data_IF_696671576682
#
_entry.id   IF_696671576682
#
_cell.length_a   1.000
_cell.length_b   1.000
_cell.length_c   1.000
_cell.angle_alpha   90.00
_cell.angle_beta   90.00
_cell.angle_gamma   90.00
#
_symmetry.space_group_name_H-M   'P 1'
#
loop_
_entity.id
_entity.type
_entity.pdbx_description
1 polymer ?
#
# COMPACT_ATOMS: atom_id res chain seq x y z
N UNK A 1 -25.75 -34.35 -13.30
CA UNK A 1 -25.24 -35.37 -12.09
C UNK A 1 -24.91 -33.57 -11.41
N UNK A 2 -25.51 -33.25 -10.53
CA UNK A 2 -25.67 -31.62 -10.22
C UNK A 2 -25.69 -32.13 -8.76
N UNK A 3 -24.00 -31.61 -8.04
CA UNK A 3 -23.75 -31.15 -7.21
C UNK A 3 -23.65 -29.73 -6.21
N UNK A 4 -24.99 -29.64 -5.05
CA UNK A 4 -24.88 -28.72 -4.58
C UNK A 4 -24.14 -28.88 -3.71
N UNK A 5 -23.42 -27.61 -2.99
CA UNK A 5 -22.50 -27.07 -2.28
C UNK A 5 -23.30 -26.20 -1.21
N UNK A 6 -23.76 -27.20 0.12
CA UNK A 6 -24.43 -26.59 1.01
C UNK A 6 -23.18 -25.70 1.87
N UNK A 7 -23.41 -24.40 1.89
CA UNK A 7 -23.22 -23.08 2.40
C UNK A 7 -23.80 -23.75 4.26
N UNK A 8 -22.75 -23.67 4.97
CA UNK A 8 -23.25 -23.73 6.40
C UNK A 8 -22.97 -22.61 7.44
N UNK A 9 -23.62 -21.81 7.53
CA UNK A 9 -23.64 -20.29 8.08
C UNK A 9 -23.40 -20.66 9.33
N UNK A 10 -22.71 -20.39 9.84
CA UNK A 10 -22.13 -20.49 11.64
C UNK A 10 -22.71 -18.46 12.28
N UNK A 11 -23.62 -18.73 13.08
CA UNK A 11 -24.15 -17.58 13.60
C UNK A 11 -23.32 -17.56 14.44
N UNK A 12 -22.84 -16.74 15.41
CA UNK A 12 -22.07 -16.13 16.12
C UNK A 12 -22.88 -15.34 16.95
N UNK A 13 -23.29 -15.92 18.72
CA UNK A 13 -24.49 -15.01 18.81
C UNK A 13 -23.61 -13.81 19.92
N UNK A 14 -23.71 -13.03 19.80
CA UNK A 14 -23.29 -11.84 20.87
C UNK A 14 -24.31 -11.64 22.13
N UNK A 15 -23.46 -11.89 23.28
CA UNK A 15 -23.93 -11.86 24.62
C UNK A 15 -23.53 -10.76 25.11
N UNK A 16 -24.97 -9.65 25.08
CA UNK A 16 -24.76 -8.29 25.99
C UNK A 16 -24.74 -8.36 27.51
N UNK A 17 -24.00 -7.83 28.23
CA UNK A 17 -23.60 -7.65 29.59
C UNK A 17 -23.65 -6.65 29.30
N UNK A 18 -25.12 -5.97 30.27
CA UNK A 18 -24.84 -4.63 31.38
C UNK A 18 -24.40 -4.77 31.99
N UNK A 19 -23.40 -3.63 32.32
CA UNK A 19 -22.95 -3.32 33.30
C UNK A 19 -24.10 -2.34 34.58
N UNK A 20 -23.72 -2.51 35.57
CA UNK A 20 -24.71 -2.22 36.73
C UNK A 20 -23.90 -0.52 37.37
N UNK A 21 -24.62 0.05 37.52
CA UNK A 21 -24.53 1.51 38.10
C UNK A 21 -23.94 1.46 39.38
N UNK A 22 -22.60 2.11 39.90
CA UNK A 22 -22.45 2.30 40.76
C UNK A 22 -21.94 3.45 41.37
N UNK A 23 -23.06 4.61 41.45
CA UNK A 23 -22.68 5.86 41.83
C UNK A 23 -21.81 6.05 43.18
N UNK A 24 -20.80 7.32 42.86
CA UNK A 24 -20.32 8.00 44.29
C UNK A 24 -19.70 9.28 43.96
N UNK A 25 -20.69 10.19 44.47
CA UNK A 25 -20.17 11.48 44.72
C UNK A 25 -19.01 12.19 45.31
N UNK A 26 -18.25 13.06 44.35
CA UNK A 26 -17.08 13.50 44.73
C UNK A 26 -16.99 14.97 44.19
N UNK A 27 -17.21 15.92 44.85
CA UNK A 27 -16.83 17.12 44.67
C UNK A 27 -15.94 17.74 43.74
N UNK A 28 -16.19 18.78 42.68
CA UNK A 28 -14.96 19.56 42.31
C UNK A 28 -14.47 20.23 42.72
N UNK A 29 -12.65 19.92 42.41
CA UNK A 29 -11.76 20.64 42.86
C UNK A 29 -10.92 21.05 41.86
N UNK A 30 -10.93 22.52 41.93
CA UNK A 30 -10.22 23.59 41.05
C UNK A 30 -9.31 23.51 40.45
N UNK A 31 -8.97 23.29 39.67
CA UNK A 31 -7.52 23.55 38.95
C UNK A 31 -6.62 24.85 39.27
N UNK A 32 -5.99 24.69 39.89
CA UNK A 32 -4.43 25.79 40.17
C UNK A 32 -3.98 25.66 39.23
N UNK A 33 -3.57 26.75 38.34
CA UNK A 33 -3.19 27.08 36.97
C UNK A 33 -1.37 27.07 37.46
N UNK A 34 -0.31 26.00 37.22
CA UNK A 34 1.00 26.98 37.08
C UNK A 34 2.24 25.41 36.12
N UNK A 35 2.04 24.77 35.24
CA UNK A 35 3.40 24.04 35.09
C UNK A 35 3.42 24.42 33.71
N UNK A 36 4.70 25.25 33.69
CA UNK A 36 5.46 25.07 32.88
C UNK A 36 5.99 23.82 32.25
N UNK A 37 5.48 23.32 31.01
CA UNK A 37 6.10 22.16 30.54
C UNK A 37 7.45 22.18 29.65
N UNK A 38 8.21 21.73 30.32
CA UNK A 38 10.02 21.88 30.27
C UNK A 38 10.11 20.68 28.69
N UNK A 39 9.99 20.99 27.66
CA UNK A 39 9.79 20.64 26.68
C UNK A 39 11.62 19.68 26.74
N UNK A 40 11.78 18.56 26.86
CA UNK A 40 13.01 17.88 26.96
C UNK A 40 13.79 17.91 25.43
N UNK A 41 14.77 18.35 25.58
CA UNK A 41 15.30 18.46 23.51
C UNK A 41 15.95 16.81 23.53
N UNK A 42 15.36 16.06 22.78
CA UNK A 42 16.23 15.06 22.80
C UNK A 42 17.76 15.47 21.94
N UNK A 43 18.89 14.85 22.33
CA UNK A 43 19.96 14.58 21.50
C UNK A 43 19.37 14.37 20.23
N UNK A 44 20.65 15.37 19.47
CA UNK A 44 20.58 14.62 17.95
C UNK A 44 21.13 13.38 17.67
N UNK A 45 20.64 12.66 17.21
CA UNK A 45 20.34 11.48 16.79
C UNK A 45 21.77 11.33 16.11
N UNK A 46 22.65 11.04 16.09
CA UNK A 46 23.98 10.59 15.42
C UNK A 46 23.85 9.42 14.77
N UNK A 47 24.29 9.99 13.09
CA UNK A 47 23.80 9.41 11.92
C UNK A 47 23.96 7.73 12.34
N UNK A 48 22.98 6.95 12.29
CA UNK A 48 22.71 5.86 12.27
C UNK A 48 22.76 5.37 10.98
N UNK A 49 23.80 4.44 10.54
CA UNK A 49 24.31 3.83 9.10
C UNK A 49 22.67 3.17 8.32
N UNK A 50 22.44 4.11 7.54
CA UNK A 50 21.11 3.43 7.10
C UNK A 50 20.80 1.86 6.84
N UNK A 51 20.40 1.50 7.47
CA UNK A 51 19.91 0.03 7.81
C UNK A 51 19.62 -0.25 5.70
N UNK A 52 19.99 -1.38 5.76
CA UNK A 52 20.21 -2.19 4.47
C UNK A 52 18.84 -1.96 3.76
N UNK A 53 18.40 -1.67 2.73
CA UNK A 53 16.74 -1.81 2.18
C UNK A 53 16.13 -3.07 2.65
N UNK A 54 15.10 -2.84 3.45
CA UNK A 54 14.19 -4.07 4.16
C UNK A 54 14.35 -4.93 2.66
N UNK A 55 13.82 -6.46 2.94
CA UNK A 55 13.41 -7.48 1.36
C UNK A 55 12.26 -6.77 0.93
N UNK A 56 11.11 -6.35 1.52
CA UNK A 56 10.00 -5.73 1.06
C UNK A 56 10.04 -4.67 0.46
N UNK A 57 10.76 -3.50 1.07
CA UNK A 57 11.06 -2.54 0.06
C UNK A 57 11.62 -2.59 -1.10
N UNK A 58 12.87 -4.03 -0.91
CA UNK A 58 13.07 -3.84 -2.19
C UNK A 58 12.60 -4.91 -3.32
N UNK A 59 11.91 -5.29 -2.94
CA UNK A 59 10.92 -6.21 -3.86
C UNK A 59 9.78 -5.46 -3.97
N UNK A 60 9.35 -4.35 -3.69
CA UNK A 60 7.90 -3.32 -3.77
C UNK A 60 9.14 -2.50 -4.88
N UNK A 61 10.13 -2.02 -4.80
CA UNK A 61 11.24 -0.73 -5.59
C UNK A 61 10.90 -1.71 -6.85
N UNK A 62 11.09 -3.24 -7.12
CA UNK A 62 11.11 -3.94 -7.97
C UNK A 62 9.83 -4.21 -8.81
N UNK A 63 8.74 -4.15 -8.23
CA UNK A 63 7.44 -4.07 -8.60
C UNK A 63 6.69 -3.12 -9.28
N UNK A 64 7.21 -2.25 -8.81
CA UNK A 64 7.21 -0.58 -9.22
C UNK A 64 7.90 0.42 -10.44
N UNK A 65 9.12 -0.48 -10.34
CA UNK A 65 9.99 0.93 -11.32
C UNK A 65 9.86 1.04 -12.13
N UNK A 66 9.65 -0.17 -13.28
CA UNK A 66 9.45 -0.14 -14.27
C UNK A 66 8.09 0.66 -15.32
N UNK A 67 7.36 1.12 -13.84
CA UNK A 67 6.25 1.74 -14.44
C UNK A 67 6.12 3.19 -14.09
N UNK A 68 7.46 3.54 -14.93
CA UNK A 68 8.07 4.80 -15.49
C UNK A 68 7.10 5.54 -16.59
N UNK A 69 6.37 6.14 -16.96
CA UNK A 69 5.25 6.67 -18.24
C UNK A 69 7.03 6.18 -18.87
N UNK A 70 6.74 5.93 -20.35
CA UNK A 70 7.94 6.06 -20.77
C UNK A 70 7.83 7.30 -21.64
N UNK A 71 8.98 7.70 -21.23
CA UNK A 71 9.74 9.48 -21.94
C UNK A 71 8.70 9.68 -22.78
N UNK A 72 8.05 10.88 -22.74
CA UNK A 72 7.33 11.66 -24.20
C UNK A 72 8.58 11.59 -25.38
N UNK A 73 8.87 11.01 -26.16
CA UNK A 73 9.48 11.07 -27.69
C UNK A 73 9.66 9.68 -28.35
N UNK A 74 9.47 8.55 -27.36
CA UNK A 74 8.94 7.32 -28.32
C UNK A 74 8.11 6.82 -29.22
N UNK A 75 8.11 7.43 -30.14
CA UNK A 75 6.60 7.09 -31.06
C UNK A 75 7.47 6.02 -31.59
N UNK A 76 6.71 4.93 -31.60
CA UNK A 76 7.09 3.80 -32.12
C UNK A 76 6.41 3.53 -33.35
N UNK A 77 7.07 3.38 -34.78
CA UNK A 77 6.36 3.76 -35.47
C UNK A 77 4.96 2.74 -35.94
N UNK A 78 3.64 3.27 -35.99
CA UNK A 78 2.70 2.85 -36.44
C UNK A 78 2.76 1.58 -36.96
N UNK A 79 3.11 -0.08 -36.65
CA UNK A 79 2.60 -1.08 -37.72
C UNK A 79 1.14 -1.63 -36.83
N UNK A 80 0.49 -1.25 -37.73
CA UNK A 80 -1.21 -1.75 -37.92
C UNK A 80 -1.06 -3.08 -37.19
N UNK A 81 -2.06 -2.63 -35.81
CA UNK A 81 -2.46 -3.66 -34.87
C UNK A 81 -3.17 -2.76 -33.99
N UNK A 82 -4.78 -2.85 -34.90
CA UNK A 82 -5.99 -1.47 -33.36
C UNK A 82 -6.21 -2.69 -32.27
N UNK A 83 -5.00 -2.54 -31.41
CA UNK A 83 -5.72 -3.27 -30.12
C UNK A 83 -4.57 -2.62 -29.21
N UNK A 84 -3.58 -1.69 -28.63
CA UNK A 84 -2.93 -1.39 -27.72
C UNK A 84 -2.29 0.31 -28.75
N UNK A 85 -3.27 0.67 -27.91
CA UNK A 85 -2.45 2.33 -27.89
C UNK A 85 -1.87 2.65 -26.89
N UNK A 86 -1.20 3.09 -26.82
CA UNK A 86 -0.67 3.13 -25.11
C UNK A 86 -1.51 4.25 -25.08
N UNK A 87 -2.19 3.67 -23.65
CA UNK A 87 -2.99 4.60 -22.62
C UNK A 87 -1.84 6.03 -21.93
N UNK A 88 -1.83 7.06 -22.49
CA UNK A 88 -0.33 7.94 -22.20
C UNK A 88 -1.10 7.95 -20.89
N UNK A 89 -0.45 7.34 -19.70
CA UNK A 89 -0.55 7.23 -18.33
C UNK A 89 -0.18 8.66 -17.74
N UNK A 90 -1.07 9.28 -16.80
CA UNK A 90 -0.43 10.70 -16.33
C UNK A 90 0.21 10.54 -15.20
N UNK A 91 1.55 10.74 -15.19
CA UNK A 91 2.01 10.80 -13.50
C UNK A 91 0.94 11.75 -12.48
N UNK A 92 0.69 11.34 -11.57
CA UNK A 92 0.07 11.73 -10.34
C UNK A 92 0.64 11.50 -8.45
N UNK A 93 0.84 12.72 -8.40
CA UNK A 93 1.65 12.61 -7.39
C UNK A 93 0.31 12.44 -5.92
N UNK A 94 0.24 11.89 -4.95
CA UNK A 94 -0.53 11.98 -3.83
C UNK A 94 -0.60 13.22 -3.23
N UNK A 95 0.34 14.22 -3.20
CA UNK A 95 0.05 15.82 -2.70
C UNK A 95 -1.12 16.32 -4.11
N UNK A 96 -0.51 16.19 -4.77
CA UNK A 96 -1.39 16.40 -6.10
C UNK A 96 -2.31 15.86 -6.27
N UNK A 97 -2.98 14.81 -5.80
CA UNK A 97 -4.37 14.15 -5.90
C UNK A 97 -5.28 15.10 -4.76
N UNK A 98 -4.81 15.29 -3.82
CA UNK A 98 -5.23 15.82 -2.24
C UNK A 98 -5.79 16.95 -2.95
N UNK A 99 -4.52 17.84 -2.76
CA UNK A 99 -5.14 19.17 -3.45
C UNK A 99 -6.31 19.39 -4.13
N UNK A 100 -6.10 18.58 -5.43
CA UNK A 100 -7.06 18.71 -6.57
C UNK A 100 -8.34 18.72 -6.19
N UNK A 101 -8.35 17.66 -4.78
CA UNK A 101 -9.91 17.37 -4.60
C UNK A 101 -10.67 18.34 -3.62
N UNK A 102 -9.52 19.44 -3.23
CA UNK A 102 -10.12 20.68 -2.48
C UNK A 102 -10.66 20.59 -1.25
N UNK A 103 -11.05 19.09 -0.91
CA UNK A 103 -11.48 18.66 0.46
C UNK A 103 -11.13 17.55 1.48
N UNK A 104 -10.36 17.82 2.28
CA UNK A 104 -9.48 17.55 3.54
C UNK A 104 -10.48 16.39 3.95
N UNK A 105 -11.98 16.41 3.82
CA UNK A 105 -12.53 15.45 4.38
C UNK A 105 -12.35 13.72 4.06
N UNK A 106 -12.09 14.09 2.66
CA UNK A 106 -11.48 12.90 1.31
C UNK A 106 -10.01 12.62 1.57
N UNK A 107 -9.38 13.29 2.51
CA UNK A 107 -7.81 12.50 2.31
C UNK A 107 -7.16 11.01 2.59
N UNK A 108 -8.40 10.21 3.17
CA UNK A 108 -8.37 8.96 3.69
C UNK A 108 -8.91 8.09 2.66
N UNK A 109 -9.92 8.30 1.95
CA UNK A 109 -10.32 7.24 0.69
C UNK A 109 -9.76 7.92 -0.41
N UNK A 110 -9.51 9.25 -0.67
CA UNK A 110 -8.07 9.59 -1.44
C UNK A 110 -6.79 8.67 -1.54
N UNK A 111 -6.02 8.80 -0.66
CA UNK A 111 -4.63 7.56 -0.30
C UNK A 111 -4.76 6.34 -0.09
N UNK A 112 -6.36 5.73 0.03
CA UNK A 112 -6.98 4.53 0.06
C UNK A 112 -6.48 3.92 -1.21
N UNK A 113 -7.41 5.04 -2.25
CA UNK A 113 -7.68 4.81 -3.71
C UNK A 113 -6.58 5.01 -4.52
N UNK A 114 -5.58 5.61 -4.27
CA UNK A 114 -4.40 5.71 -4.76
C UNK A 114 -3.17 4.25 -4.10
N UNK A 115 -3.10 3.92 -2.98
CA UNK A 115 -2.78 2.70 -2.76
C UNK A 115 -3.24 1.42 -3.20
N UNK A 116 -4.61 1.36 -3.67
CA UNK A 116 -5.11 0.60 -4.57
C UNK A 116 -4.53 0.51 -6.00
N UNK A 117 -4.38 1.83 -6.70
CA UNK A 117 -3.89 1.67 -8.09
C UNK A 117 -2.45 1.07 -8.04
N UNK A 118 -1.59 1.66 -6.76
CA UNK A 118 0.05 1.04 -6.76
C UNK A 118 0.01 -0.25 -6.59
N UNK A 119 -0.81 -0.43 -5.73
CA UNK A 119 -0.82 -2.47 -6.06
C UNK A 119 -1.27 -2.72 -7.29
N UNK A 120 -2.67 -2.34 -8.13
CA UNK A 120 -3.08 -2.95 -9.32
C UNK A 120 -1.79 -2.84 -9.96
N UNK A 121 -1.20 -1.89 -10.48
CA UNK A 121 -0.11 -1.61 -11.17
C UNK A 121 1.15 -3.00 -11.08
N UNK A 122 1.09 -2.88 -9.79
CA UNK A 122 2.22 -4.15 -9.28
C UNK A 122 1.97 -5.75 -9.68
N UNK A 123 0.56 -5.78 -9.37
CA UNK A 123 0.08 -7.31 -9.82
C UNK A 123 -0.06 -6.93 -11.47
N UNK A 124 -0.58 -5.96 -12.02
CA UNK A 124 -0.72 -6.19 -13.74
C UNK A 124 0.92 -6.46 -13.84
N UNK A 125 1.62 -5.57 -13.74
CA UNK A 125 3.32 -6.24 -14.42
C UNK A 125 3.61 -7.56 -13.90
N UNK A 126 3.37 -7.84 -12.88
CA UNK A 126 3.78 -9.42 -12.44
C UNK A 126 3.22 -9.95 -13.43
N UNK A 127 1.84 -10.10 -13.58
CA UNK A 127 0.95 -11.15 -14.58
C UNK A 127 1.43 -10.96 -15.94
N UNK A 128 1.64 -9.42 -16.41
CA UNK A 128 2.17 -9.62 -17.80
C UNK A 128 4.06 -10.48 -17.82
N UNK A 129 4.41 -10.15 -16.84
CA UNK A 129 5.82 -10.70 -16.52
C UNK A 129 5.67 -12.49 -17.00
N UNK A 130 4.62 -13.24 -15.68
CA UNK A 130 4.42 -14.22 -15.86
C UNK A 130 3.75 -15.02 -17.39
N UNK A 131 3.08 -14.13 -18.16
CA UNK A 131 2.59 -14.87 -19.65
C UNK A 131 3.83 -14.59 -20.44
N UNK A 132 5.33 -13.49 -20.02
CA UNK A 132 5.82 -13.70 -20.89
C UNK A 132 6.91 -14.37 -20.86
N UNK A 133 7.18 -14.78 -19.40
CA UNK A 133 7.97 -16.02 -19.40
C UNK A 133 7.49 -17.39 -19.48
N UNK A 134 6.05 -17.69 -19.36
CA UNK A 134 5.23 -19.19 -19.89
C UNK A 134 5.45 -19.12 -21.23
N UNK A 135 5.05 -18.03 -22.13
CA UNK A 135 5.81 -18.27 -23.89
C UNK A 135 7.66 -18.26 -24.08
N UNK A 136 7.86 -17.90 -22.87
CA UNK A 136 9.67 -18.46 -23.28
C UNK A 136 9.78 -20.05 -23.27
N UNK A 137 8.78 -20.29 -22.44
CA UNK A 137 9.37 -21.84 -22.00
C UNK A 137 9.47 -22.84 -23.52
N UNK A 138 10.66 -23.58 -24.30
CA UNK A 138 10.01 -23.99 -25.43
C UNK A 138 9.42 -26.05 -24.57
N UNK A 139 8.21 -25.86 -25.27
CA UNK A 139 7.34 -26.86 -24.82
C UNK A 139 8.76 -28.24 -25.43
N UNK A 140 9.47 -29.57 -24.33
CA UNK A 140 9.53 -30.78 -25.32
C UNK A 140 9.11 -31.05 -25.99
N UNK A 141 9.90 -32.28 -27.10
CA UNK A 141 8.99 -32.79 -27.84
C UNK A 141 7.83 -33.84 -27.47
N UNK A 142 7.40 -34.22 -26.36
CA UNK A 142 6.27 -34.43 -25.98
C UNK A 142 5.09 -33.51 -26.38
N UNK A 143 3.95 -33.86 -27.26
CA UNK A 143 2.79 -32.61 -27.23
C UNK A 143 2.37 -33.03 -25.70
N UNK A 144 2.23 -33.93 -24.93
CA UNK A 144 1.84 -33.62 -23.80
C UNK A 144 2.63 -32.32 -22.83
N UNK A 145 3.55 -32.16 -22.81
CA UNK A 145 4.22 -30.73 -22.20
C UNK A 145 3.35 -29.71 -23.40
N UNK A 146 2.96 -29.60 -24.32
CA UNK A 146 2.94 -28.70 -24.98
C UNK A 146 1.57 -28.24 -24.46
N UNK A 147 0.20 -29.27 -24.94
CA UNK A 147 -0.73 -29.22 -24.06
C UNK A 147 -0.81 -28.30 -22.45
N UNK A 148 -0.05 -29.17 -21.37
CA UNK A 148 0.02 -28.33 -20.12
C UNK A 148 0.50 -27.21 -20.48
N UNK A 149 1.42 -26.60 -20.99
CA UNK A 149 1.82 -25.27 -21.70
C UNK A 149 0.63 -24.24 -21.82
N UNK A 150 -0.01 -25.05 -22.96
CA UNK A 150 -0.73 -23.77 -23.50
C UNK A 150 -1.96 -23.68 -22.48
N UNK A 151 -2.85 -24.65 -21.81
CA UNK A 151 -3.11 -24.39 -20.32
C UNK A 151 -3.13 -23.56 -19.45
N UNK A 152 -1.33 -23.78 -19.41
CA UNK A 152 -1.08 -22.83 -18.20
C UNK A 152 -0.76 -21.17 -18.84
N UNK A 153 -0.21 -20.69 -20.05
CA UNK A 153 -0.56 -19.71 -20.87
C UNK A 153 -1.69 -19.12 -20.91
N UNK A 154 -2.57 -20.08 -21.39
CA UNK A 154 -3.88 -19.50 -21.72
C UNK A 154 -4.68 -18.86 -20.33
N UNK A 155 -4.41 -19.71 -18.76
CA UNK A 155 -4.95 -18.92 -17.51
C UNK A 155 -3.81 -17.83 -17.26
N UNK A 156 -2.86 -17.84 -17.27
CA UNK A 156 -2.03 -16.40 -17.26
C UNK A 156 -2.34 -15.31 -18.20
N UNK A 157 -2.67 -15.24 -18.42
CA UNK A 157 -3.31 -14.58 -20.00
C UNK A 157 -4.97 -14.20 -19.64
N UNK A 158 -5.24 -14.69 -19.32
CA UNK A 158 -6.86 -14.53 -18.04
C UNK A 158 -6.44 -13.94 -17.41
N UNK A 159 -5.84 -14.26 -16.26
CA UNK A 159 -5.17 -13.47 -15.44
C UNK A 159 -4.68 -12.15 -15.61
N UNK A 160 -3.70 -12.14 -16.38
CA UNK A 160 -3.74 -10.62 -17.31
C UNK A 160 -4.46 -9.73 -16.96
N UNK A 161 -5.63 -10.20 -17.92
CA UNK A 161 -7.08 -9.65 -18.27
C UNK A 161 -7.68 -9.32 -17.32
N UNK A 162 -8.02 -9.69 -15.95
CA UNK A 162 -8.71 -9.81 -14.81
C UNK A 162 -8.03 -8.24 -14.04
N UNK A 163 -6.14 -9.13 -13.91
CA UNK A 163 -5.34 -7.37 -13.26
C UNK A 163 -5.34 -6.25 -14.57
N UNK A 164 -5.78 -6.49 -15.59
CA UNK A 164 -6.05 -5.42 -16.75
C UNK A 164 -7.30 -4.31 -15.80
N UNK A 165 -8.38 -5.05 -15.88
CA UNK A 165 -9.94 -4.73 -15.20
C UNK A 165 -9.67 -4.46 -13.92
N UNK A 166 -9.10 -4.44 -13.14
CA UNK A 166 -9.01 -4.35 -11.94
C UNK A 166 -8.13 -3.01 -11.64
N UNK A 167 -7.57 -2.99 -12.51
CA UNK A 167 -6.63 -1.61 -11.91
C UNK A 167 -6.81 -0.64 -12.78
N UNK A 168 -7.76 -0.73 -14.09
CA UNK A 168 -8.79 0.32 -14.65
C UNK A 168 -9.57 0.96 -13.89
N UNK A 169 -10.18 -0.14 -12.83
CA UNK A 169 -11.84 -0.12 -12.10
C UNK A 169 -10.96 0.94 -11.21
N UNK A 170 -9.66 0.71 -10.60
CA UNK A 170 -8.90 1.18 -9.54
C UNK A 170 -8.77 2.48 -9.87
N UNK A 171 -8.11 2.94 -11.14
CA UNK A 171 -7.84 4.63 -11.63
C UNK A 171 -9.01 4.90 -11.48
N UNK A 172 -10.03 4.15 -12.14
CA UNK A 172 -11.37 5.42 -12.08
C UNK A 172 -12.04 5.60 -10.97
N UNK A 173 -12.26 4.77 -9.95
CA UNK A 173 -12.39 5.57 -8.50
C UNK A 173 -11.16 6.13 -8.16
N UNK A 174 -9.86 6.48 -8.41
CA UNK A 174 -9.42 7.76 -8.62
C UNK A 174 -9.57 8.99 -8.81
N UNK A 175 -9.74 8.45 -10.25
CA UNK A 175 -10.41 9.98 -10.99
C UNK A 175 -11.50 10.24 -10.08
N UNK A 176 -13.10 9.69 -9.88
CA UNK A 176 -13.90 10.00 -9.48
C UNK A 176 -13.25 10.74 -8.13
N UNK A 177 -12.66 10.31 -7.37
CA UNK A 177 -12.39 10.99 -5.76
C UNK A 177 -11.44 12.22 -5.94
N UNK A 178 -10.97 12.36 -6.83
CA UNK A 178 -9.79 13.27 -7.43
C UNK A 178 -10.42 14.59 -7.98
N UNK A 179 -11.61 13.65 -8.80
CA UNK A 179 -12.36 14.89 -9.46
C UNK A 179 -11.79 15.77 -10.42
N UNK A 180 -10.66 14.49 -11.19
CA UNK A 180 -9.95 14.72 -12.59
C UNK A 180 -10.74 14.99 -13.50
N UNK A 181 -10.58 15.89 -14.56
CA UNK A 181 -11.16 16.40 -16.03
C UNK A 181 -11.57 14.98 -16.80
N UNK A 182 -13.06 14.68 -17.43
CA UNK A 182 -13.14 13.80 -18.27
C UNK A 182 -12.48 13.97 -19.46
N UNK A 183 -11.57 12.66 -20.10
CA UNK A 183 -10.98 12.95 -20.96
C UNK A 183 -9.46 13.18 -20.83
N UNK A 184 -8.96 13.91 -19.56
CA UNK A 184 -7.42 13.71 -19.18
C UNK A 184 -6.92 11.80 -19.02
N UNK A 185 -5.63 11.28 -19.52
CA UNK A 185 -4.68 10.33 -19.40
C UNK A 185 -5.27 9.60 -18.06
N UNK A 186 -5.34 8.30 -17.82
CA UNK A 186 -5.67 7.50 -16.59
C UNK A 186 -4.43 7.74 -15.60
N UNK A 187 -4.45 8.16 -14.38
CA UNK A 187 -3.67 8.44 -13.18
C UNK A 187 -2.52 7.05 -12.87
N UNK A 188 -1.74 7.80 -13.01
CA UNK A 188 -0.57 7.02 -12.94
C UNK A 188 0.74 7.40 -11.30
N UNK A 189 0.18 6.84 -9.99
CA UNK A 189 0.46 7.22 -8.55
C UNK A 189 2.25 6.58 -9.24
N UNK A 190 3.16 8.03 -8.62
CA UNK A 190 4.66 8.31 -8.92
C UNK A 190 4.97 7.52 -7.06
N UNK A 191 4.28 8.48 -6.28
CA UNK A 191 4.57 7.97 -4.66
C UNK A 191 4.17 6.69 -4.07
N UNK A 192 5.55 5.82 -3.66
CA UNK A 192 5.36 4.40 -3.23
C UNK A 192 4.43 4.50 -1.99
N UNK A 193 4.07 3.19 -2.07
CA UNK A 193 3.38 2.97 -0.50
C UNK A 193 4.65 2.44 0.65
N UNK A 194 4.59 2.40 1.63
CA UNK A 194 5.51 2.08 2.41
C UNK A 194 5.51 1.00 2.40
N UNK A 195 6.81 0.21 2.87
CA UNK A 195 7.16 -0.84 2.76
C UNK A 195 8.12 -1.84 3.88
N UNK A 196 8.55 -0.33 4.61
CA UNK A 196 9.67 -0.64 6.22
C UNK A 196 8.60 -0.31 7.12
N UNK A 197 9.48 -0.52 8.23
CA UNK A 197 8.86 -0.27 9.75
C UNK A 197 8.39 1.19 10.32
N UNK A 198 6.84 1.23 9.83
CA UNK A 198 6.22 2.26 10.68
C UNK A 198 6.43 2.91 12.10
N UNK A 199 6.72 4.10 12.35
CA UNK A 199 6.88 4.61 13.63
C UNK A 199 5.79 5.31 13.97
N UNK A 200 5.04 4.86 14.79
CA UNK A 200 3.97 5.95 15.58
C UNK A 200 4.43 6.50 16.71
N UNK A 201 4.15 7.50 16.70
CA UNK A 201 4.42 8.61 18.09
C UNK A 201 2.78 8.71 18.60
N UNK A 202 2.31 7.51 19.08
CA UNK A 202 1.00 7.37 19.63
C UNK A 202 0.97 8.35 21.00
N UNK A 203 1.99 7.88 21.82
CA UNK A 203 2.16 7.96 23.03
C UNK A 203 2.12 9.11 23.55
N UNK A 204 2.85 10.01 22.71
CA UNK A 204 3.21 11.18 22.70
C UNK A 204 2.23 12.01 22.04
N UNK A 205 0.90 11.89 21.31
CA UNK A 205 0.66 12.40 20.61
C UNK A 205 -0.76 12.18 20.97
N UNK A 206 -0.96 10.84 21.79
CA UNK A 206 -2.43 10.90 22.44
C UNK A 206 -2.71 11.25 23.92
N UNK A 207 -1.16 11.22 24.20
CA UNK A 207 -1.16 11.55 26.24
C UNK A 207 -2.44 12.75 26.66
N UNK A 208 -2.50 13.86 26.06
CA UNK A 208 -3.68 14.74 26.44
C UNK A 208 -4.57 14.65 25.08
N UNK A 209 -4.99 13.47 24.13
CA UNK A 209 -6.49 13.66 23.19
C UNK A 209 -6.58 12.56 23.46
N UNK A 210 -8.39 11.90 23.28
CA UNK A 210 -8.84 10.92 23.37
C UNK A 210 -8.61 9.96 22.11
N UNK A 211 -8.46 8.76 22.29
CA UNK A 211 -7.97 8.03 21.21
C UNK A 211 -9.01 6.67 21.27
N UNK A 212 -9.21 6.47 19.63
CA UNK A 212 -10.82 5.45 19.58
C UNK A 212 -9.76 3.75 19.85
N UNK A 213 -10.38 2.95 20.13
CA UNK A 213 -10.20 1.89 20.18
C UNK A 213 -9.68 1.11 19.03
N UNK A 214 -10.43 1.37 17.75
CA UNK A 214 -9.63 1.16 16.32
C UNK A 214 -8.19 1.73 16.23
N UNK A 215 -7.99 3.17 16.53
CA UNK A 215 -6.44 3.53 16.25
C UNK A 215 -5.48 2.96 17.28
N UNK A 216 -6.02 2.28 18.64
CA UNK A 216 -5.05 1.68 19.84
C UNK A 216 -5.00 0.38 18.92
N UNK A 217 -6.03 -0.32 18.54
CA UNK A 217 -5.76 -1.67 17.51
C UNK A 217 -4.62 -1.43 16.67
N UNK A 218 -4.66 -0.35 15.76
CA UNK A 218 -4.06 -0.21 15.02
C UNK A 218 -2.70 -0.08 15.08
N UNK A 219 -2.38 0.86 15.77
CA UNK A 219 -0.80 0.65 16.67
C UNK A 219 -0.48 -0.39 16.83
N UNK A 220 -1.30 -1.37 17.72
CA UNK A 220 -0.86 -2.49 18.03
C UNK A 220 -0.38 -3.44 16.95
N UNK A 221 -1.15 -3.39 15.76
CA UNK A 221 -1.09 -3.98 14.88
C UNK A 221 0.23 -4.18 14.01
N UNK A 222 0.73 -2.43 13.64
CA UNK A 222 1.41 -2.33 13.12
C UNK A 222 2.77 -2.75 12.83
N UNK A 223 3.59 -3.47 13.86
CA UNK A 223 4.75 -4.00 14.08
C UNK A 223 4.77 -4.87 13.46
N UNK A 224 3.52 -6.14 13.87
CA UNK A 224 3.11 -7.55 13.51
C UNK A 224 2.80 -7.76 11.91
N UNK A 225 2.22 -6.77 11.25
CA UNK A 225 1.73 -6.16 9.60
C UNK A 225 3.18 -6.24 8.96
N UNK A 226 4.01 -5.63 9.65
CA UNK A 226 5.27 -5.19 8.90
C UNK A 226 5.96 -6.81 8.96
N UNK A 227 6.10 -7.50 10.18
CA UNK A 227 6.72 -8.75 10.40
C UNK A 227 6.21 -9.67 9.37
N UNK A 228 4.93 -9.48 8.89
CA UNK A 228 4.50 -10.36 8.24
C UNK A 228 4.71 -9.83 6.20
N UNK A 229 4.54 -8.39 6.60
CA UNK A 229 4.98 -8.14 4.84
C UNK A 229 6.77 -8.17 4.71
N UNK A 230 7.23 -8.67 5.31
CA UNK A 230 8.81 -9.17 5.41
C UNK A 230 8.94 -10.79 5.43
N UNK A 231 7.84 -11.48 5.64
CA UNK A 231 7.94 -12.61 5.71
C UNK A 231 7.20 -12.84 4.13
N UNK A 232 6.16 -12.00 3.44
CA UNK A 232 5.52 -12.43 2.69
C UNK A 232 6.64 -12.41 1.60
N UNK A 233 7.22 -10.92 1.66
CA UNK A 233 8.50 -10.87 0.43
C UNK A 233 9.66 -12.02 0.16
N UNK A 234 9.71 -12.70 1.34
CA UNK A 234 10.50 -13.66 1.95
C UNK A 234 10.46 -14.86 1.04
N UNK A 235 9.32 -15.50 0.93
CA UNK A 235 8.21 -16.37 0.36
C UNK A 235 8.01 -15.91 -1.29
N UNK A 236 8.11 -14.69 -1.43
CA UNK A 236 7.76 -14.20 -2.97
C UNK A 236 9.07 -14.73 -3.61
N UNK A 237 10.63 -14.32 -2.95
CA UNK A 237 11.73 -14.33 -3.39
C UNK A 237 12.25 -16.04 -3.44
N UNK A 238 11.72 -16.58 -2.30
CA UNK A 238 11.80 -18.15 -2.02
C UNK A 238 11.14 -19.01 -3.40
N UNK A 239 10.04 -18.83 -3.86
CA UNK A 239 9.15 -19.04 -4.91
C UNK A 239 9.98 -18.72 -6.39
N UNK A 240 10.34 -17.21 -6.39
CA UNK A 240 11.06 -17.30 -7.56
C UNK A 240 12.46 -18.05 -7.68
N UNK A 241 13.02 -18.91 -6.73
CA UNK A 241 13.79 -19.27 -7.10
C UNK A 241 13.95 -20.58 -7.15
N UNK A 242 13.02 -21.07 -6.75
CA UNK A 242 12.29 -22.29 -6.48
C UNK A 242 11.86 -22.63 -8.18
N UNK A 243 11.05 -21.31 -8.82
CA UNK A 243 10.84 -21.54 -10.42
C UNK A 243 11.82 -21.69 -10.95
N UNK A 244 12.92 -20.65 -11.29
CA UNK A 244 14.14 -20.69 -11.92
C UNK A 244 14.88 -21.86 -11.57
N UNK A 245 15.01 -22.77 -10.62
CA UNK A 245 15.09 -24.06 -10.19
C UNK A 245 14.64 -24.68 -11.62
N UNK A 246 12.72 -24.83 -11.53
CA UNK A 246 12.12 -25.72 -11.87
C UNK A 246 12.70 -25.47 -13.32
N UNK A 247 12.25 -24.20 -14.06
CA UNK A 247 13.30 -23.59 -15.70
C UNK A 247 13.75 -24.73 -16.21
N UNK A 248 15.29 -24.59 -15.01
CA UNK A 248 16.32 -24.69 -15.42
C UNK A 248 16.37 -26.44 -15.49
N UNK A 249 16.25 -27.07 -14.85
CA UNK A 249 15.91 -28.63 -14.80
C UNK A 249 15.35 -29.25 -15.38
N UNK A 250 13.94 -28.48 -15.73
CA UNK A 250 12.90 -29.32 -17.21
C UNK A 250 13.74 -28.88 -18.53
N UNK A 251 14.22 -27.85 -18.77
CA UNK A 251 15.30 -27.48 -19.56
C UNK A 251 16.59 -28.41 -19.68
N UNK A 252 16.66 -29.09 -19.16
CA UNK A 252 18.01 -30.27 -19.13
C UNK A 252 17.14 -32.17 -19.27
N UNK A 253 16.05 -31.92 -19.48
CA UNK A 253 15.31 -33.02 -19.07
C UNK A 253 15.06 -33.61 -17.82
N UNK A 254 15.37 -32.92 -16.65
CA UNK A 254 15.11 -33.34 -15.25
C UNK A 254 13.67 -33.59 -14.90
N UNK A 255 13.11 -32.71 -14.86
CA UNK A 255 11.80 -32.26 -14.36
C UNK A 255 10.96 -32.54 -15.28
N UNK A 256 9.83 -32.79 -15.26
CA UNK A 256 8.82 -32.92 -16.24
C UNK A 256 7.81 -30.93 -16.32
N UNK A 257 7.14 -31.26 -17.46
CA UNK A 257 6.43 -29.58 -17.23
C UNK A 257 5.30 -29.22 -16.33
N UNK A 258 4.74 -29.88 -15.27
CA UNK A 258 3.73 -29.88 -14.35
C UNK A 258 4.64 -28.67 -13.17
N UNK A 259 6.12 -29.70 -12.94
CA UNK A 259 6.40 -28.94 -11.77
C UNK A 259 6.79 -27.67 -12.15
N UNK A 260 6.96 -27.09 -13.60
CA UNK A 260 7.53 -25.56 -13.88
C UNK A 260 6.33 -24.94 -13.73
N UNK A 261 5.15 -25.02 -14.46
CA UNK A 261 3.81 -24.78 -14.54
C UNK A 261 3.60 -24.56 -12.92
N UNK A 262 3.74 -25.62 -12.00
CA UNK A 262 3.05 -25.37 -10.70
C UNK A 262 4.54 -24.24 -9.78
N UNK A 263 5.50 -24.37 -10.00
CA UNK A 263 6.15 -23.46 -9.49
C UNK A 263 5.61 -22.07 -10.02
N UNK A 264 5.62 -21.85 -11.19
CA UNK A 264 4.97 -20.25 -11.74
C UNK A 264 3.61 -20.06 -10.95
N UNK A 265 2.83 -20.91 -10.60
CA UNK A 265 1.95 -20.85 -10.18
C UNK A 265 1.79 -19.99 -8.72
N UNK A 266 3.15 -20.55 -7.96
CA UNK A 266 3.19 -20.59 -6.63
C UNK A 266 3.47 -19.12 -6.48
N UNK A 267 4.88 -18.85 -7.46
CA UNK A 267 5.13 -17.57 -7.76
C UNK A 267 4.23 -16.29 -7.32
N UNK A 268 3.44 -16.58 -8.76
CA UNK A 268 1.96 -15.77 -8.63
C UNK A 268 0.94 -15.57 -7.31
N UNK A 269 0.91 -16.68 -6.56
CA UNK A 269 -0.54 -16.61 -5.38
C UNK A 269 0.96 -15.57 -4.48
N UNK A 270 2.32 -16.33 -4.01
CA UNK A 270 2.77 -15.57 -3.29
C UNK A 270 2.81 -13.71 -3.26
N UNK A 271 3.08 -13.54 -4.88
CA UNK A 271 3.20 -12.38 -5.09
C UNK A 271 1.94 -11.21 -4.93
N UNK A 272 0.72 -12.26 -5.03
CA UNK A 272 -0.51 -11.65 -4.75
C UNK A 272 -0.50 -11.55 -2.97
N UNK A 273 -0.36 -12.73 -2.45
CA UNK A 273 -0.48 -12.56 -1.13
C UNK A 273 0.18 -11.56 -0.27
N UNK A 274 1.73 -10.90 -1.21
CA UNK A 274 2.09 -9.77 -0.51
C UNK A 274 1.62 -8.66 -0.61
N UNK A 275 1.03 -8.20 -2.24
CA UNK A 275 0.31 -7.36 -2.86
C UNK A 275 -0.98 -7.01 -1.35
N UNK A 276 -1.76 -7.93 -1.26
CA UNK A 276 -2.52 -7.78 -0.37
C UNK A 276 -2.22 -6.96 1.15
N UNK A 277 -0.66 -7.62 1.62
CA UNK A 277 -0.66 -7.59 2.98
C UNK A 277 0.04 -5.89 2.79
N UNK A 278 0.75 -5.45 1.68
CA UNK A 278 1.11 -4.31 1.32
C UNK A 278 0.26 -3.33 1.57
N UNK A 279 -1.21 -3.80 0.51
CA UNK A 279 -1.93 -2.93 0.91
C UNK A 279 -3.05 -2.67 2.17
N UNK A 280 -2.95 -3.63 3.07
CA UNK A 280 -3.44 -3.58 4.12
C UNK A 280 -2.24 -3.46 5.43
N UNK A 281 -1.43 -3.02 4.92
CA UNK A 281 -0.61 -2.25 6.11
C UNK A 281 -0.82 -0.70 5.74
N UNK A 282 -0.42 -0.85 4.32
CA UNK A 282 -0.90 1.12 4.00
C UNK A 282 -2.10 1.77 4.26
N UNK A 283 -2.76 0.84 4.14
CA UNK A 283 -4.38 1.40 4.41
C UNK A 283 -4.47 1.59 6.22
N UNK A 284 -3.64 0.88 6.90
CA UNK A 284 -3.62 1.00 8.06
C UNK A 284 -3.11 2.28 8.84
N UNK A 285 -2.13 2.31 8.22
CA UNK A 285 -0.89 3.78 8.29
C UNK A 285 -2.02 5.15 7.93
N UNK A 286 -2.73 4.65 6.75
CA UNK A 286 -3.63 5.77 6.55
C UNK A 286 -4.84 6.25 7.51
N UNK A 287 -5.33 5.53 8.38
CA UNK A 287 -6.10 5.41 8.97
C UNK A 287 -5.59 5.95 10.17
N UNK A 288 -4.88 5.67 10.63
CA UNK A 288 -3.88 6.19 11.54
C UNK A 288 -3.45 7.91 11.57
N UNK A 289 -2.74 7.80 10.14
CA UNK A 289 -2.03 9.48 9.74
C UNK A 289 -3.60 10.49 9.99
N UNK A 290 -4.52 9.67 9.58
CA UNK A 290 -5.84 10.46 9.68
C UNK A 290 -6.39 11.08 11.03
N UNK A 291 -6.49 9.80 12.38
CA UNK A 291 -6.47 10.11 12.97
C UNK A 291 -5.79 11.11 13.92
N UNK A 292 -4.11 10.74 13.43
CA UNK A 292 -3.49 11.95 13.67
C UNK A 292 -2.93 13.62 13.29
N UNK A 293 -3.58 13.42 11.98
CA UNK A 293 -3.44 14.88 11.16
C UNK A 293 -4.87 15.60 11.68
N UNK A 294 -4.47 16.80 12.18
CA UNK A 294 -5.86 17.59 12.17
C UNK A 294 -5.78 18.22 10.97
N UNK A 295 -7.44 18.50 10.53
CA UNK A 295 -7.73 18.48 8.83
C UNK A 295 -6.56 20.49 8.89
N UNK A 296 -6.19 21.17 9.55
CA UNK A 296 -5.34 22.15 8.79
C UNK A 296 -4.22 21.50 8.59
N UNK A 297 -3.55 20.37 9.03
CA UNK A 297 -2.09 19.98 8.63
C UNK A 297 -2.14 19.87 7.01
N UNK A 298 -1.28 20.53 6.49
CA UNK A 298 -0.90 20.94 4.88
C UNK A 298 -0.72 19.21 4.18
N UNK A 299 -1.16 19.16 3.11
CA UNK A 299 -1.32 17.88 2.22
C UNK A 299 0.35 17.56 1.88
N UNK A 300 1.20 18.20 2.07
CA UNK A 300 2.74 17.37 1.30
C UNK A 300 2.94 16.95 3.10
N UNK A 301 2.74 17.98 4.17
CA UNK A 301 3.02 16.86 5.97
C UNK A 301 2.00 15.99 5.97
N UNK A 302 0.77 15.74 5.84
CA UNK A 302 0.03 14.24 5.77
C UNK A 302 0.50 13.39 5.24
N UNK A 303 1.18 13.57 3.41
CA UNK A 303 1.68 13.06 2.78
C UNK A 303 3.32 11.87 3.18
N UNK A 304 3.81 13.15 3.73
CA UNK A 304 5.47 12.71 4.28
C UNK A 304 4.85 11.93 5.70
N UNK A 305 3.23 11.39 6.22
CA UNK A 305 3.12 10.49 7.12
C UNK A 305 3.17 9.22 6.94
N UNK A 306 2.57 9.59 5.76
CA UNK A 306 2.42 8.05 4.70
C UNK A 306 3.47 7.51 4.05
N UNK A 307 4.31 8.02 3.13
CA UNK A 307 5.58 7.02 2.65
C UNK A 307 7.14 7.42 3.95
N UNK A 308 6.24 7.47 5.10
CA UNK A 308 7.51 7.71 6.21
C UNK A 308 8.16 7.95 6.14
N UNK A 309 8.62 9.15 5.56
CA UNK A 309 9.19 10.49 6.10
C UNK A 309 8.91 11.02 7.32
N UNK A 310 10.12 10.80 7.90
CA UNK A 310 9.92 11.05 9.66
C UNK A 310 9.84 12.75 9.93
N UNK A 311 8.83 12.93 10.39
CA UNK A 311 7.99 14.51 10.58
C UNK A 311 8.93 15.00 11.84
N UNK A 312 9.79 15.99 10.90
CA UNK A 312 10.45 16.95 11.82
C UNK A 312 9.80 17.99 12.66
N UNK A 313 8.84 17.95 13.47
CA UNK A 313 8.35 18.90 14.23
C UNK A 313 9.04 20.30 14.94
N UNK A 314 9.13 21.17 13.96
CA UNK A 314 9.92 22.23 14.35
C UNK A 314 8.91 23.03 15.45
N UNK A 315 8.92 22.96 16.60
CA UNK A 315 8.36 23.54 17.64
C UNK A 315 7.96 24.92 16.93
N UNK A 316 6.85 25.71 16.95
CA UNK A 316 6.15 26.50 16.63
C UNK A 316 6.72 27.95 17.13
N UNK A 317 7.35 28.28 17.03
CA UNK A 317 8.35 29.29 17.66
C UNK A 317 6.59 30.37 18.25
N UNK A 318 6.98 30.38 19.73
CA UNK A 318 5.87 31.04 20.23
C UNK A 318 5.78 32.30 19.68
N UNK A 319 4.81 32.76 19.80
CA UNK A 319 4.55 34.00 19.00
C UNK A 319 4.58 34.64 20.25
N UNK A 320 5.72 36.10 19.60
CA UNK A 320 5.94 37.48 20.01
C UNK A 320 5.21 37.92 20.80
N UNK A 321 5.55 37.85 22.59
CA UNK A 321 4.19 38.69 23.34
C UNK A 321 4.46 39.59 23.33
N UNK A 322 2.74 39.92 22.72
CA UNK A 322 2.40 41.46 22.23
C UNK A 322 2.63 42.08 23.42
N UNK A 323 4.19 42.85 23.73
CA UNK A 323 3.82 44.06 24.47
C UNK A 323 3.10 44.43 24.96
N UNK A 324 2.13 44.31 26.03
CA UNK A 324 1.13 46.05 25.94
C UNK A 324 1.92 47.16 25.78
N UNK A 325 0.71 47.96 25.15
CA UNK A 325 1.87 49.48 25.63
C UNK A 325 1.75 50.14 26.67
N UNK A 326 2.55 50.98 27.36
CA UNK A 326 2.71 51.50 28.61
C UNK A 326 1.30 52.51 28.45
N UNK A 327 0.68 52.02 29.60
CA UNK A 327 -0.60 53.18 30.32
C UNK A 327 -0.07 54.73 30.29
N UNK A 328 -0.56 55.26 29.02
CA UNK A 328 -0.57 56.46 28.99
C UNK A 328 -0.88 57.64 30.15
N UNK A 329 -0.07 58.72 30.67
CA UNK A 329 -0.10 59.64 31.93
C UNK A 329 -1.46 60.21 31.95
#
# INVERSE_FOLDING_TARGET
>A
MQKHRLFTHLALGLAVATPTSYGEDTAPREPTADGTVSVVVAPPVTSREDPAPSLATGLLVQALEPLQPPAAGLRRPATDSAASAPTYARPLTLVEALERSGDRSRRLWISQAYWKVSAGFAVFRWRTEAVERLELIAPGGDPHDRAVLDVATAAARADLADARAELIAAQQELIDLVRLPVGEPLPWPVDRPLAGPYQTHFEAIFATRPSTGRIRAIVRMLPSKHEALEARAAAVVAAQKAMQMAETDHAKGQRPIEAVTAAHAAVTDQQREFVDAMKAYNLDIAEYAMAVADLSVPDDRFVSMLIGTPIQWRPQAAAPATTAPPPTP
#
